data_IF_959792527931
#
_entry.id   IF_959792527931
#
_cell.length_a   1.000
_cell.length_b   1.000
_cell.length_c   1.000
_cell.angle_alpha   90.00
_cell.angle_beta   90.00
_cell.angle_gamma   90.00
#
_symmetry.space_group_name_H-M   'P 1'
#
loop_
_entity.id
_entity.type
_entity.pdbx_description
1 polymer ?
#
# COMPACT_ATOMS: atom_id res chain seq x y z
N UNK A 1 8.94 99.24 -44.75
CA UNK A 1 9.30 98.67 -45.83
C UNK A 1 10.95 98.18 -45.58
N UNK A 2 11.24 96.89 -46.40
CA UNK A 2 11.02 95.49 -46.81
C UNK A 2 10.69 94.60 -46.14
N UNK A 3 10.07 93.59 -46.50
CA UNK A 3 9.63 92.20 -47.34
C UNK A 3 10.32 91.01 -46.90
N UNK A 4 10.01 89.85 -47.14
CA UNK A 4 10.03 89.18 -46.71
C UNK A 4 10.29 87.39 -46.97
N UNK A 5 10.33 86.76 -46.48
CA UNK A 5 10.73 85.14 -46.71
C UNK A 5 11.53 84.23 -46.16
N UNK A 6 11.73 83.28 -45.13
CA UNK A 6 11.87 82.11 -46.05
C UNK A 6 10.97 80.48 -45.66
N UNK A 7 11.18 79.81 -46.20
CA UNK A 7 10.44 78.71 -45.96
C UNK A 7 10.07 77.52 -44.93
N UNK A 8 9.02 77.07 -44.70
CA UNK A 8 8.82 75.56 -43.72
C UNK A 8 9.92 74.59 -44.47
N UNK A 9 10.69 73.86 -44.57
CA UNK A 9 10.61 72.59 -44.74
C UNK A 9 10.48 71.46 -43.77
N UNK A 10 9.00 70.72 -43.52
CA UNK A 10 8.89 69.55 -42.65
C UNK A 10 9.51 68.26 -43.28
N UNK A 11 10.22 68.25 -41.93
CA UNK A 11 10.24 66.82 -41.64
C UNK A 11 9.30 65.87 -41.18
N UNK A 12 8.47 65.29 -41.79
CA UNK A 12 8.01 63.83 -41.07
C UNK A 12 8.50 63.01 -40.35
N UNK A 13 8.57 62.98 -38.99
CA UNK A 13 8.90 61.95 -38.00
C UNK A 13 8.02 60.95 -38.14
N UNK A 14 8.35 59.96 -38.41
CA UNK A 14 7.66 58.43 -38.50
C UNK A 14 8.25 57.97 -37.37
N UNK A 15 7.02 58.10 -36.31
CA UNK A 15 7.16 57.83 -34.94
C UNK A 15 7.21 56.08 -34.80
N UNK A 16 8.32 55.33 -34.48
CA UNK A 16 8.72 53.67 -34.80
C UNK A 16 7.86 53.88 -33.45
N UNK A 17 6.26 53.08 -33.46
CA UNK A 17 5.70 52.47 -32.57
C UNK A 17 6.37 51.59 -32.09
N UNK A 18 7.57 51.70 -30.51
CA UNK A 18 7.68 50.72 -30.24
C UNK A 18 6.63 49.70 -29.13
N UNK A 19 6.51 48.62 -28.98
CA UNK A 19 5.51 48.23 -28.06
C UNK A 19 5.85 48.28 -26.88
N UNK A 20 5.48 48.61 -26.09
CA UNK A 20 5.64 48.60 -24.52
C UNK A 20 5.26 47.51 -24.32
N UNK A 21 5.96 46.82 -23.85
CA UNK A 21 5.73 45.31 -23.17
C UNK A 21 4.82 44.99 -22.27
N UNK A 22 3.60 44.96 -22.56
CA UNK A 22 2.51 45.05 -21.74
C UNK A 22 3.24 43.60 -20.05
N UNK A 23 3.36 44.10 -18.91
CA UNK A 23 3.76 43.08 -18.23
C UNK A 23 2.71 42.15 -17.78
N UNK A 24 2.55 40.65 -18.16
CA UNK A 24 1.48 39.95 -17.73
C UNK A 24 1.11 40.29 -16.39
N UNK A 25 -0.30 40.42 -16.16
CA UNK A 25 -1.06 40.16 -15.05
C UNK A 25 -0.91 39.14 -14.19
N UNK A 26 -0.51 39.11 -12.67
CA UNK A 26 0.08 38.00 -11.58
C UNK A 26 -1.35 37.17 -11.64
N UNK A 27 -2.68 37.15 -12.17
CA UNK A 27 -3.57 36.80 -12.16
C UNK A 27 -3.51 35.20 -13.11
N UNK A 28 -2.98 35.88 -14.68
CA UNK A 28 -2.67 35.02 -15.73
C UNK A 28 -1.46 33.91 -15.13
N UNK A 29 -0.86 33.73 -14.16
CA UNK A 29 -0.34 32.41 -13.54
C UNK A 29 -0.94 32.17 -12.92
N UNK A 30 -1.61 32.49 -11.94
CA UNK A 30 -2.67 31.98 -10.92
C UNK A 30 -3.85 31.19 -11.90
N UNK A 31 -4.17 31.65 -13.43
CA UNK A 31 -5.20 30.91 -13.81
C UNK A 31 -4.47 29.93 -14.60
N UNK A 32 -3.23 29.88 -15.39
CA UNK A 32 -2.21 29.23 -15.87
C UNK A 32 -2.49 27.54 -14.82
N UNK A 33 -2.10 27.71 -13.70
CA UNK A 33 -1.63 26.80 -12.52
C UNK A 33 -3.14 26.33 -12.23
N UNK A 34 -3.80 27.15 -11.95
CA UNK A 34 -5.68 26.65 -11.81
C UNK A 34 -6.37 25.98 -12.67
N UNK A 35 -6.19 25.97 -13.96
CA UNK A 35 -6.71 25.56 -15.24
C UNK A 35 -6.47 23.96 -14.87
N UNK A 36 -5.23 23.09 -14.89
CA UNK A 36 -5.00 21.58 -14.93
C UNK A 36 -5.46 21.24 -13.60
N UNK A 37 -5.51 21.94 -12.92
CA UNK A 37 -5.97 21.42 -10.81
C UNK A 37 -7.34 21.46 -11.26
N UNK A 38 -8.04 21.87 -11.55
CA UNK A 38 -9.63 21.71 -12.34
C UNK A 38 -9.98 20.58 -13.01
N UNK A 39 -9.34 20.57 -14.07
CA UNK A 39 -9.77 19.69 -14.68
C UNK A 39 -9.10 18.40 -14.24
N UNK A 40 -8.16 18.30 -13.78
CA UNK A 40 -7.79 17.25 -12.60
C UNK A 40 -9.03 16.61 -11.67
N UNK A 41 -9.24 17.60 -10.74
CA UNK A 41 -10.83 17.19 -10.30
C UNK A 41 -11.93 17.10 -10.79
N UNK A 42 -12.27 17.87 -11.91
CA UNK A 42 -13.39 17.62 -12.77
C UNK A 42 -13.55 15.85 -13.03
N UNK A 43 -12.17 15.79 -13.67
CA UNK A 43 -11.85 14.11 -14.15
C UNK A 43 -11.96 13.37 -13.06
N UNK A 44 -11.26 13.42 -11.99
CA UNK A 44 -11.45 12.53 -10.56
C UNK A 44 -13.02 12.46 -10.14
N UNK A 45 -14.36 13.50 -10.41
CA UNK A 45 -15.07 13.32 -9.89
C UNK A 45 -16.11 12.62 -11.42
N UNK A 46 -15.88 13.30 -11.98
CA UNK A 46 -16.62 12.16 -12.92
C UNK A 46 -16.39 11.01 -12.96
N UNK A 47 -15.39 10.75 -12.88
CA UNK A 47 -14.71 8.81 -13.01
C UNK A 47 -15.95 8.74 -11.48
N UNK A 48 -15.64 8.99 -10.41
CA UNK A 48 -16.30 8.81 -9.07
C UNK A 48 -17.71 8.44 -9.94
N UNK A 49 -18.40 9.30 -10.16
CA UNK A 49 -19.85 9.31 -10.56
C UNK A 49 -20.66 8.37 -11.53
N UNK A 50 -19.00 7.84 -12.19
CA UNK A 50 -19.96 6.69 -13.24
C UNK A 50 -19.34 5.59 -12.44
N UNK A 51 -18.94 5.54 -11.38
CA UNK A 51 -18.25 4.14 -10.91
C UNK A 51 -17.41 3.71 -11.72
N UNK A 52 -15.84 4.01 -12.26
CA UNK A 52 -15.39 3.92 -13.04
C UNK A 52 -14.09 3.17 -11.98
N UNK A 53 -13.49 1.95 -12.48
CA UNK A 53 -12.48 1.26 -12.04
C UNK A 53 -13.04 0.54 -10.50
N UNK A 54 -12.45 -0.31 -9.41
CA UNK A 54 -12.61 -0.57 -8.33
C UNK A 54 -13.17 0.11 -7.42
N UNK A 55 -13.87 -0.28 -6.36
CA UNK A 55 -14.31 0.41 -5.31
C UNK A 55 -13.11 0.20 -3.87
N UNK A 56 -12.08 1.19 -3.62
CA UNK A 56 -11.22 1.18 -2.94
C UNK A 56 -11.66 1.23 -1.02
N UNK A 57 -12.85 1.81 -1.08
CA UNK A 57 -13.49 1.58 0.79
C UNK A 57 -12.77 0.94 1.30
N UNK A 58 -11.89 0.55 2.64
CA UNK A 58 -11.77 -0.29 3.37
C UNK A 58 -12.70 -1.37 3.85
N UNK A 59 -13.91 -0.61 4.09
CA UNK A 59 -15.02 -1.37 4.63
C UNK A 59 -16.19 -1.21 3.69
N UNK A 60 -17.20 -2.49 3.17
CA UNK A 60 -18.25 -2.50 2.67
C UNK A 60 -19.08 -3.33 4.00
N UNK A 61 -20.42 -3.01 3.44
CA UNK A 61 -21.68 -3.37 4.07
C UNK A 61 -21.64 -4.80 3.55
N UNK A 62 -22.56 -5.72 4.91
CA UNK A 62 -22.48 -6.94 4.60
C UNK A 62 -24.18 -6.88 5.07
N UNK A 63 -25.02 -6.91 4.41
CA UNK A 63 -26.33 -6.50 4.95
C UNK A 63 -26.32 -5.00 5.40
N UNK A 64 -27.23 -4.90 6.85
CA UNK A 64 -28.08 -3.75 7.10
C UNK A 64 -26.32 -3.31 8.31
N UNK A 65 -26.45 -4.03 9.02
CA UNK A 65 -25.53 -3.79 10.34
C UNK A 65 -24.51 -4.30 10.59
N UNK A 66 -23.79 -4.99 9.43
CA UNK A 66 -22.53 -5.37 9.41
C UNK A 66 -21.75 -4.96 8.32
N UNK A 67 -20.15 -4.79 8.56
CA UNK A 67 -19.35 -4.31 7.92
C UNK A 67 -18.01 -5.71 7.62
N UNK A 68 -18.05 -5.75 6.32
CA UNK A 68 -16.84 -6.77 5.98
C UNK A 68 -15.12 -5.80 5.36
N UNK A 69 -14.51 -6.73 5.83
CA UNK A 69 -13.29 -6.08 4.48
C UNK A 69 -13.41 -5.94 3.19
N UNK A 70 -13.05 -5.27 2.70
CA UNK A 70 -13.82 -4.94 1.00
C UNK A 70 -12.89 -6.24 0.34
N UNK A 71 -13.27 -7.19 -0.08
CA UNK A 71 -12.57 -8.32 -1.18
C UNK A 71 -11.65 -7.57 -1.91
N UNK A 72 -11.98 -6.27 -2.73
CA UNK A 72 -10.95 -5.60 -3.43
C UNK A 72 -9.80 -4.58 -2.98
N UNK A 73 -10.02 -4.60 -1.93
CA UNK A 73 -8.80 -3.90 -1.37
C UNK A 73 -7.06 -4.35 -1.32
N UNK A 74 -7.31 -5.26 -1.62
CA UNK A 74 -6.09 -5.88 -2.21
C UNK A 74 -5.38 -5.50 -3.25
N UNK A 75 -6.21 -5.47 -4.48
CA UNK A 75 -5.99 -5.14 -5.87
C UNK A 75 -4.89 -3.90 -5.65
N UNK A 76 -5.12 -2.84 -4.30
CA UNK A 76 -3.81 -1.17 -4.28
C UNK A 76 -2.50 -1.66 -4.03
N UNK A 77 -2.04 -2.97 -3.62
CA UNK A 77 -0.48 -3.42 -3.57
C UNK A 77 -0.35 -4.22 -4.74
N UNK A 78 -1.23 -5.15 -5.55
CA UNK A 78 -1.22 -6.11 -6.28
C UNK A 78 -0.95 -5.29 -7.93
N UNK A 79 0.13 -5.30 -8.56
CA UNK A 79 -0.05 -4.43 -10.24
C UNK A 79 -0.10 -5.59 -11.08
N UNK A 80 1.11 -6.74 -11.48
CA UNK A 80 1.33 -7.63 -11.80
C UNK A 80 0.70 -9.00 -11.93
N UNK A 81 0.03 -9.19 -10.48
CA UNK A 81 -0.57 -10.23 -9.84
C UNK A 81 -1.68 -10.78 -10.58
N UNK A 82 -2.47 -11.57 -11.18
CA UNK A 82 -3.79 -12.26 -11.51
C UNK A 82 -4.63 -12.66 -10.13
N UNK A 83 -3.84 -13.22 -9.83
CA UNK A 83 -4.82 -14.19 -8.83
C UNK A 83 -4.57 -13.24 -7.30
N UNK A 84 -4.93 -12.56 -7.24
CA UNK A 84 -5.05 -11.34 -6.28
C UNK A 84 -5.35 -12.01 -5.00
N UNK A 85 -4.90 -12.44 -3.76
CA UNK A 85 -4.85 -12.43 -2.44
C UNK A 85 -6.33 -11.80 -1.71
N UNK A 86 -7.36 -12.69 -1.12
CA UNK A 86 -8.24 -11.59 -0.39
C UNK A 86 -8.26 -12.15 1.49
N UNK A 87 -8.75 -11.38 1.60
CA UNK A 87 -8.79 -11.46 3.24
C UNK A 87 -9.91 -12.36 3.47
N UNK A 88 -9.73 -13.15 4.76
CA UNK A 88 -10.91 -14.28 5.25
C UNK A 88 -12.60 -13.16 5.31
N UNK A 89 -13.40 -13.92 5.24
CA UNK A 89 -14.35 -13.40 5.41
C UNK A 89 -14.52 -13.22 7.17
N UNK A 90 -14.56 -11.75 7.65
CA UNK A 90 -14.60 -11.49 9.00
C UNK A 90 -16.24 -10.48 8.88
N UNK A 91 -16.82 -10.62 9.43
CA UNK A 91 -17.85 -9.36 9.59
C UNK A 91 -17.92 -9.18 11.12
N UNK A 92 -18.24 -7.76 11.41
CA UNK A 92 -18.56 -7.04 13.13
C UNK A 92 -19.42 -6.04 12.49
N UNK A 93 -20.04 -5.61 13.57
CA UNK A 93 -20.84 -4.69 13.56
C UNK A 93 -20.96 -3.04 12.91
N UNK A 94 -21.42 -2.52 12.04
CA UNK A 94 -21.41 -1.43 11.52
C UNK A 94 -20.93 -0.11 12.32
N UNK A 95 -22.11 -0.34 13.46
CA UNK A 95 -22.28 0.08 14.95
C UNK A 95 -21.37 -0.16 15.79
N UNK A 96 -20.21 -0.16 16.31
CA UNK A 96 -19.89 -0.79 17.49
C UNK A 96 -20.78 -0.50 18.83
N UNK A 97 -21.18 -1.76 19.11
CA UNK A 97 -22.12 -2.24 20.19
C UNK A 97 -21.03 -1.02 21.38
N UNK A 98 -21.67 -0.89 22.54
CA UNK A 98 -21.09 -0.15 23.75
C UNK A 98 -20.75 -1.55 24.41
N UNK A 99 -21.05 -2.57 25.18
CA UNK A 99 -20.27 -3.67 25.27
C UNK A 99 -19.83 -4.91 24.89
N UNK A 100 -19.28 -4.27 23.74
CA UNK A 100 -18.44 -4.72 22.34
C UNK A 100 -16.64 -5.01 22.80
N UNK A 101 -16.11 -5.90 23.03
CA UNK A 101 -14.57 -5.93 22.89
C UNK A 101 -14.27 -6.34 21.31
N UNK A 102 -13.51 -5.49 20.66
CA UNK A 102 -13.27 -5.88 18.67
C UNK A 102 -11.93 -5.13 18.35
N UNK A 103 -11.50 -6.70 18.31
CA UNK A 103 -9.72 -6.55 18.17
C UNK A 103 -9.77 -7.13 16.66
N UNK A 104 -8.82 -6.32 15.97
CA UNK A 104 -8.54 -6.24 14.90
C UNK A 104 -6.81 -7.62 14.76
N UNK A 105 -7.01 -8.35 13.88
CA UNK A 105 -5.63 -8.77 13.37
C UNK A 105 -5.55 -8.53 12.21
N UNK A 106 -3.78 -8.10 11.79
CA UNK A 106 -3.60 -8.01 10.76
C UNK A 106 -2.19 -8.59 10.29
N UNK A 107 -1.93 -9.12 9.21
CA UNK A 107 -0.49 -9.48 8.60
C UNK A 107 -0.46 -10.53 7.56
N UNK A 108 0.72 -10.86 7.01
CA UNK A 108 0.79 -11.95 6.28
C UNK A 108 0.05 -12.98 6.37
N UNK A 109 -0.30 -14.26 5.49
CA UNK A 109 -0.82 -15.83 5.28
C UNK A 109 -0.41 -16.47 6.57
N UNK A 110 0.15 -16.48 7.54
CA UNK A 110 0.16 -16.93 9.05
C UNK A 110 -0.94 -16.39 9.67
N UNK A 111 -0.91 -14.86 9.78
CA UNK A 111 -1.89 -14.18 10.41
C UNK A 111 -3.01 -14.70 10.39
N UNK A 112 -3.42 -14.82 8.61
CA UNK A 112 -4.96 -15.25 7.74
C UNK A 112 -5.21 -16.42 8.19
N UNK A 113 -3.96 -17.56 8.46
CA UNK A 113 -3.89 -18.68 9.53
C UNK A 113 -3.65 -19.57 8.29
N UNK A 114 -3.06 -19.30 7.05
CA UNK A 114 -2.48 -20.47 6.43
C UNK A 114 -1.47 -21.29 6.79
N UNK A 115 -1.57 -22.93 6.71
CA UNK A 115 -2.52 -23.44 5.50
C UNK A 115 -4.10 -24.08 6.20
N UNK A 116 -4.35 -23.53 7.87
CA UNK A 116 -5.29 -24.43 8.73
C UNK A 116 -6.76 -23.11 8.36
N UNK A 117 -6.68 -21.89 7.48
CA UNK A 117 -7.32 -21.05 7.30
C UNK A 117 -9.00 -21.86 6.86
N UNK A 118 -10.22 -21.36 7.45
CA UNK A 118 -10.15 -20.47 8.37
C UNK A 118 -10.48 -21.01 9.82
N UNK A 119 -10.91 -22.41 9.59
CA UNK A 119 -10.59 -22.86 10.63
C UNK A 119 -9.39 -23.00 11.74
N UNK A 120 -8.60 -23.21 11.80
CA UNK A 120 -7.43 -23.57 12.29
C UNK A 120 -6.27 -21.94 12.85
N UNK A 121 -7.14 -20.87 12.30
CA UNK A 121 -6.52 -19.89 12.34
C UNK A 121 -6.74 -18.84 14.10
N UNK A 122 -5.44 -18.51 14.25
CA UNK A 122 -5.30 -18.07 16.08
C UNK A 122 -6.48 -17.46 16.32
N UNK A 123 -6.78 -16.26 15.45
CA UNK A 123 -7.91 -15.33 15.54
C UNK A 123 -9.45 -16.10 16.27
N UNK A 124 -9.55 -17.23 15.31
CA UNK A 124 -10.80 -18.17 15.89
C UNK A 124 -10.34 -18.64 17.32
N UNK A 125 -9.62 -18.94 17.92
CA UNK A 125 -8.82 -19.40 18.82
C UNK A 125 -8.99 -18.31 20.00
N UNK A 126 -8.51 -16.92 19.76
CA UNK A 126 -8.63 -16.00 20.48
C UNK A 126 -10.33 -15.76 20.82
N UNK A 127 -11.12 -15.27 19.39
CA UNK A 127 -12.57 -15.56 19.61
C UNK A 127 -12.91 -16.14 20.88
N UNK A 128 -13.01 -17.39 20.43
CA UNK A 128 -13.56 -18.35 21.45
C UNK A 128 -12.88 -18.44 22.79
N UNK A 129 -11.66 -17.98 23.08
CA UNK A 129 -11.20 -18.20 24.41
C UNK A 129 -12.07 -16.75 24.73
N UNK A 130 -11.89 -15.93 24.69
CA UNK A 130 -12.41 -14.89 24.90
C UNK A 130 -13.90 -14.67 25.42
N UNK A 131 -14.57 -15.57 24.41
CA UNK A 131 -16.10 -15.50 24.67
C UNK A 131 -16.09 -16.59 25.76
N UNK A 132 -15.35 -17.48 26.17
CA UNK A 132 -15.56 -18.79 27.56
C UNK A 132 -15.04 -17.32 28.79
N UNK A 133 -14.37 -16.66 28.51
CA UNK A 133 -13.57 -16.21 29.83
C UNK A 133 -14.37 -15.12 30.37
N UNK A 134 -15.32 -14.31 28.91
CA UNK A 134 -15.77 -12.99 29.11
C UNK A 134 -17.81 -13.25 28.64
N UNK A 135 -18.25 -14.74 28.88
CA UNK A 135 -19.50 -14.88 28.37
C UNK A 135 -20.35 -13.58 28.21
N UNK A 136 -20.48 -11.74 29.45
CA UNK A 136 -21.05 -11.43 29.13
C UNK A 136 -20.91 -9.90 28.18
N UNK A 137 -19.68 -10.54 27.33
CA UNK A 137 -19.25 -9.44 26.37
C UNK A 137 -19.63 -9.87 25.36
N UNK A 138 -19.56 -8.95 23.95
CA UNK A 138 -19.68 -9.21 22.83
C UNK A 138 -18.66 -8.72 22.35
N UNK A 139 -17.57 -10.13 21.58
CA UNK A 139 -16.31 -10.38 21.19
C UNK A 139 -16.39 -10.44 19.89
N UNK A 140 -15.98 -9.12 19.05
CA UNK A 140 -15.64 -8.97 18.33
C UNK A 140 -13.89 -9.31 17.31
N UNK A 141 -13.48 -10.77 16.72
CA UNK A 141 -12.58 -10.72 16.19
C UNK A 141 -12.44 -10.09 14.70
N UNK A 142 -11.82 -9.41 14.08
CA UNK A 142 -11.83 -9.06 12.81
C UNK A 142 -10.30 -9.67 12.36
N UNK A 143 -10.29 -10.54 11.69
CA UNK A 143 -9.06 -11.32 10.68
C UNK A 143 -8.81 -10.72 9.60
N UNK A 144 -7.92 -9.56 9.63
CA UNK A 144 -8.14 -8.82 8.02
C UNK A 144 -6.64 -8.93 7.64
N UNK A 145 -5.50 -9.74 7.84
CA UNK A 145 -4.38 -10.21 7.36
C UNK A 145 -4.87 -11.25 6.15
N UNK A 146 -3.49 -11.16 4.65
CA UNK A 146 -4.29 -11.76 3.64
C UNK A 146 -3.10 -12.46 3.43
N UNK A 147 -2.80 -13.14 2.59
CA UNK A 147 -0.97 -13.72 1.76
C UNK A 147 -0.69 -12.71 1.18
N UNK A 148 0.85 -12.15 0.97
CA UNK A 148 1.86 -12.04 0.61
C UNK A 148 1.24 -10.48 0.82
N UNK A 149 1.42 -9.88 1.56
CA UNK A 149 1.04 -8.62 1.97
C UNK A 149 2.46 -8.30 2.67
N UNK A 150 2.76 -6.75 2.82
CA UNK A 150 3.81 -6.57 4.21
C UNK A 150 3.56 -5.52 4.61
N UNK A 151 4.28 -4.85 5.31
CA UNK A 151 3.83 -3.91 5.98
C UNK A 151 3.34 -2.43 5.46
N UNK A 152 3.49 -2.92 4.08
CA UNK A 152 2.52 -1.40 3.82
C UNK A 152 1.60 -1.34 3.84
N UNK A 153 0.78 -2.47 3.18
CA UNK A 153 -0.78 -2.67 3.15
C UNK A 153 -0.81 -2.30 4.75
N UNK A 154 -0.30 -3.13 5.67
CA UNK A 154 -0.85 -2.69 7.10
C UNK A 154 -0.82 -1.66 7.20
N UNK A 155 0.25 -0.80 7.10
CA UNK A 155 0.31 0.61 7.55
C UNK A 155 -0.94 1.49 6.89
N UNK A 156 -1.32 1.01 5.51
CA UNK A 156 -2.31 1.70 4.87
C UNK A 156 -3.53 1.16 5.29
N UNK A 157 -4.08 0.24 5.95
CA UNK A 157 -5.21 -0.18 6.06
C UNK A 157 -5.20 0.56 8.05
N UNK A 158 -4.63 0.56 8.84
CA UNK A 158 -4.63 0.80 9.79
C UNK A 158 -5.29 2.22 10.05
N UNK A 159 -5.66 3.24 9.67
CA UNK A 159 -6.91 4.39 9.46
C UNK A 159 -7.80 4.14 9.38
N UNK A 160 -8.40 2.58 8.86
CA UNK A 160 -9.63 2.26 8.37
C UNK A 160 -9.77 1.26 9.91
N UNK A 161 -8.91 0.77 10.17
CA UNK A 161 -9.26 -0.28 11.31
C UNK A 161 -9.44 0.83 12.82
N UNK A 162 -8.25 1.90 12.69
CA UNK A 162 -9.01 2.82 13.77
C UNK A 162 -10.29 3.56 14.07
N UNK A 163 -10.67 4.38 12.51
CA UNK A 163 -11.94 4.29 12.28
C UNK A 163 -13.11 3.61 13.04
N UNK A 164 -12.68 2.30 12.89
CA UNK A 164 -13.64 0.83 13.77
C UNK A 164 -13.71 0.85 15.01
N UNK A 165 -13.09 1.68 15.62
CA UNK A 165 -12.75 1.71 17.19
C UNK A 165 -12.80 0.50 17.38
N UNK A 166 -11.33 0.40 17.29
CA UNK A 166 -10.65 -1.45 17.76
C UNK A 166 -10.32 -0.64 19.51
N UNK A 167 -10.14 -1.84 19.86
CA UNK A 167 -10.05 -1.63 21.38
C UNK A 167 -8.46 -2.57 21.40
N UNK A 168 -8.36 -3.31 20.58
CA UNK A 168 -6.97 -4.41 20.73
C UNK A 168 -6.55 -4.46 19.00
N UNK A 169 -5.20 -4.08 18.53
CA UNK A 169 -4.63 -4.77 17.76
C UNK A 169 -3.67 -5.76 17.67
N UNK A 170 -3.53 -6.50 16.62
CA UNK A 170 -2.77 -7.78 16.91
C UNK A 170 -1.90 -7.49 15.53
N UNK A 171 -0.52 -7.71 15.38
CA UNK A 171 0.03 -7.96 14.09
C UNK A 171 1.35 -8.58 14.28
N UNK A 172 0.97 -9.90 13.46
CA UNK A 172 1.94 -11.33 12.95
C UNK A 172 2.08 -10.66 11.80
N UNK A 173 2.96 -9.48 11.50
CA UNK A 173 3.83 -9.91 10.12
C UNK A 173 5.91 -9.63 10.26
N UNK A 174 6.22 -9.80 8.98
CA UNK A 174 7.72 -9.31 8.69
C UNK A 174 8.25 -10.60 7.20
N UNK A 175 7.54 -11.83 7.55
CA UNK A 175 7.83 -12.70 6.24
C UNK A 175 7.99 -12.29 5.44
N UNK A 176 6.88 -11.21 4.81
CA UNK A 176 7.04 -10.80 3.61
C UNK A 176 7.72 -9.15 3.16
N UNK A 177 8.44 -8.81 4.45
CA UNK A 177 9.06 -7.48 4.20
C UNK A 177 9.61 -7.76 2.74
N UNK A 178 10.44 -8.68 2.37
CA UNK A 178 11.33 -8.41 1.01
C UNK A 178 10.36 -8.92 -0.14
N UNK A 179 9.56 -9.68 -0.34
CA UNK A 179 9.66 -10.39 -1.40
C UNK A 179 7.94 -10.64 -1.59
N UNK A 180 7.29 -9.94 -0.43
CA UNK A 180 5.87 -9.62 -0.33
C UNK A 180 5.16 -8.57 -1.44
N UNK A 181 4.10 -7.92 -1.61
CA UNK A 181 3.75 -6.98 -2.18
C UNK A 181 4.35 -5.78 -2.26
N UNK A 182 4.83 -5.17 -3.17
CA UNK A 182 5.62 -3.91 -3.03
C UNK A 182 7.22 -4.13 -1.95
N UNK A 183 7.33 -5.38 -1.71
CA UNK A 183 8.84 -5.40 -1.16
C UNK A 183 10.15 -5.21 -2.29
N UNK A 184 11.21 -4.65 -1.46
CA UNK A 184 12.31 -3.79 -2.30
C UNK A 184 12.76 -5.34 -2.82
N UNK A 185 12.41 -6.75 -2.53
CA UNK A 185 13.04 -8.27 -3.39
C UNK A 185 11.76 -8.47 -4.42
N UNK A 186 10.97 -7.77 -3.99
CA UNK A 186 9.52 -8.49 -5.08
C UNK A 186 9.19 -8.10 -6.37
N UNK A 187 8.75 -9.06 -7.28
CA UNK A 187 8.54 -8.91 -9.04
C UNK A 187 6.83 -7.67 -8.92
N UNK A 188 6.50 -7.68 -7.73
CA UNK A 188 5.36 -6.78 -7.23
C UNK A 188 5.98 -5.13 -6.74
N UNK A 189 6.83 -4.60 -7.12
CA UNK A 189 7.66 -3.48 -6.54
C UNK A 189 8.05 -2.09 -7.43
N UNK A 190 7.42 -1.11 -6.63
CA UNK A 190 7.55 0.18 -7.78
C UNK A 190 9.11 0.79 -7.16
N UNK A 191 10.46 0.26 -6.67
CA UNK A 191 11.11 0.53 -6.47
C UNK A 191 11.45 0.55 -4.95
N UNK A 192 12.43 0.39 -4.62
CA UNK A 192 13.07 0.38 -2.85
C UNK A 192 13.26 1.58 -2.18
N UNK A 193 12.08 2.63 -2.02
CA UNK A 193 12.21 3.82 -1.83
C UNK A 193 11.01 3.79 -0.84
N UNK A 194 11.11 4.03 0.71
CA UNK A 194 9.91 3.81 1.14
C UNK A 194 8.80 5.00 1.11
N UNK A 195 9.09 6.14 0.71
CA UNK A 195 8.52 7.30 0.58
C UNK A 195 8.17 6.96 -0.77
N UNK A 196 8.12 6.54 -2.07
CA UNK A 196 7.89 6.28 -3.39
C UNK A 196 6.68 5.78 -3.31
N UNK A 197 7.12 4.52 -2.38
CA UNK A 197 6.11 3.43 -2.44
C UNK A 197 4.67 3.99 -1.77
N UNK A 198 4.79 4.27 -0.55
CA UNK A 198 3.81 5.12 0.35
C UNK A 198 2.88 6.20 -0.57
N UNK A 199 3.97 7.01 -1.11
CA UNK A 199 3.24 7.64 -2.04
C UNK A 199 2.36 7.14 -3.44
N UNK A 200 2.49 6.54 -4.00
CA UNK A 200 2.13 5.67 -5.05
C UNK A 200 0.56 4.95 -4.35
N UNK A 201 0.64 4.19 -3.05
CA UNK A 201 -0.47 3.29 -2.03
C UNK A 201 -1.14 4.47 -1.80
N UNK A 202 -0.87 5.53 -1.42
CA UNK A 202 -1.83 6.84 -1.40
C UNK A 202 -2.50 7.22 -2.53
N UNK A 203 -1.89 7.33 -3.60
CA UNK A 203 -2.21 7.87 -5.06
C UNK A 203 -3.33 6.60 -5.59
N UNK A 204 -3.34 5.71 -5.43
CA UNK A 204 -4.26 4.38 -5.64
C UNK A 204 -5.55 4.89 -5.21
N UNK A 205 -5.77 5.84 -4.11
CA UNK A 205 -7.13 6.30 -3.67
C UNK A 205 -8.24 7.04 -4.91
N UNK A 206 -7.40 7.68 -6.04
CA UNK A 206 -7.71 8.42 -7.15
C UNK A 206 -8.07 7.52 -7.52
N UNK A 207 -9.48 7.85 -8.63
CA UNK A 207 -9.79 7.22 -9.71
C UNK A 207 -8.87 7.79 -10.78
N UNK A 208 -8.75 9.05 -11.17
CA UNK A 208 -7.54 9.58 -12.08
C UNK A 208 -6.52 8.40 -12.06
N UNK A 209 -5.59 8.25 -10.96
CA UNK A 209 -4.47 7.32 -10.76
C UNK A 209 -4.73 6.13 -11.12
N UNK A 210 -6.12 5.42 -11.10
CA UNK A 210 -6.64 3.91 -11.62
C UNK A 210 -6.73 4.43 -13.15
N UNK A 211 -7.04 4.83 -13.76
CA UNK A 211 -7.35 4.86 -14.69
C UNK A 211 -5.42 5.26 -15.29
N UNK A 212 -5.00 5.88 -15.15
CA UNK A 212 -3.51 6.40 -15.60
C UNK A 212 -3.19 4.93 -15.18
N UNK A 213 -2.83 4.33 -14.28
CA UNK A 213 -2.54 2.93 -14.44
C UNK A 213 -3.06 1.84 -15.36
N UNK A 214 -4.51 2.00 -15.55
CA UNK A 214 -4.91 0.98 -16.52
C UNK A 214 -4.57 1.06 -18.26
N UNK A 215 -4.30 2.54 -18.52
CA UNK A 215 -3.43 3.11 -19.41
C UNK A 215 -2.23 2.58 -19.71
N UNK A 216 -1.95 2.55 -19.18
CA UNK A 216 -0.01 1.95 -18.98
C UNK A 216 -0.61 0.48 -19.03
N UNK A 217 -0.80 0.09 -18.13
CA UNK A 217 -0.73 -1.76 -18.65
C UNK A 217 -1.40 -2.02 -19.54
N UNK A 218 -2.48 -1.51 -20.53
CA UNK A 218 -2.96 -1.63 -21.71
C UNK A 218 -1.93 -1.54 -23.10
N UNK A 219 -1.32 -0.64 -22.66
CA UNK A 219 -0.04 0.00 -24.00
C UNK A 219 0.94 -1.57 -23.85
N UNK A 220 1.64 -1.29 -22.17
CA UNK A 220 2.41 -2.56 -21.71
C UNK A 220 1.96 -3.88 -22.35
N UNK A 221 0.47 -4.31 -22.04
CA UNK A 221 0.01 -5.66 -22.63
C UNK A 221 -0.01 -5.87 -24.28
N UNK A 222 0.34 -4.35 -24.71
CA UNK A 222 0.35 -5.00 -26.46
C UNK A 222 1.50 -5.52 -26.74
N UNK A 223 2.71 -5.69 -25.51
CA UNK A 223 3.82 -5.71 -25.97
C UNK A 223 4.19 -7.34 -25.23
N UNK A 224 3.38 -7.72 -24.60
CA UNK A 224 4.11 -8.62 -24.00
C UNK A 224 3.48 -10.31 -24.04
N UNK A 225 4.21 -11.38 -23.87
CA UNK A 225 4.03 -12.78 -24.21
C UNK A 225 3.17 -13.31 -22.59
N UNK A 226 2.40 -13.91 -22.43
CA UNK A 226 1.74 -14.79 -21.20
C UNK A 226 2.59 -15.69 -21.25
N UNK A 227 3.09 -15.78 -20.29
CA UNK A 227 4.49 -17.00 -19.91
C UNK A 227 3.06 -17.56 -18.94
N UNK A 228 3.35 -19.03 -18.85
CA UNK A 228 2.55 -19.74 -17.76
C UNK A 228 3.59 -19.58 -16.69
N UNK A 229 2.82 -19.37 -15.55
CA UNK A 229 3.38 -18.83 -14.15
C UNK A 229 2.90 -20.45 -13.05
N UNK A 230 3.72 -21.04 -12.79
CA UNK A 230 3.38 -22.17 -11.71
C UNK A 230 3.80 -21.88 -10.21
N UNK A 231 3.51 -22.70 -9.24
CA UNK A 231 3.87 -22.30 -7.89
C UNK A 231 2.99 -21.85 -7.17
N UNK A 232 3.66 -21.23 -5.49
CA UNK A 232 2.46 -20.62 -4.76
C UNK A 232 2.78 -18.69 -5.08
N UNK A 233 1.72 -18.17 -4.49
CA UNK A 233 1.60 -16.61 -4.33
C UNK A 233 3.53 -16.17 -4.26
N UNK A 234 3.99 -16.62 -3.22
CA UNK A 234 5.14 -16.27 -2.87
C UNK A 234 6.59 -16.80 -3.88
N UNK A 235 6.72 -18.11 -3.95
CA UNK A 235 7.06 -18.79 -4.81
C UNK A 235 7.29 -17.36 -6.42
N UNK A 236 6.08 -16.57 -6.66
CA UNK A 236 6.12 -15.92 -8.16
C UNK A 236 6.66 -15.22 -7.42
N UNK A 237 6.15 -14.54 -6.46
CA UNK A 237 6.65 -13.06 -6.00
C UNK A 237 8.25 -12.88 -6.17
N UNK A 238 8.76 -13.55 -5.50
CA UNK A 238 10.32 -13.57 -5.64
C UNK A 238 11.11 -13.78 -6.57
N UNK A 239 10.38 -14.96 -7.53
CA UNK A 239 11.18 -14.99 -8.33
C UNK A 239 12.57 -15.77 -8.35
N UNK A 240 13.10 -16.15 -7.10
CA UNK A 240 14.32 -16.83 -7.28
C UNK A 240 15.03 -15.80 -6.60
N UNK A 241 15.02 -14.61 -6.61
CA UNK A 241 15.93 -13.37 -6.36
C UNK A 241 16.57 -13.93 -5.54
N UNK A 242 17.56 -13.65 -5.17
CA UNK A 242 18.67 -13.86 -3.63
C UNK A 242 18.89 -12.77 -3.01
N UNK A 243 18.36 -12.56 -1.58
CA UNK A 243 18.84 -11.13 -1.12
C UNK A 243 19.70 -11.30 -0.29
N UNK A 244 21.00 -11.13 -0.40
CA UNK A 244 22.50 -11.03 0.47
C UNK A 244 22.12 -10.43 1.68
N UNK A 245 22.58 -10.97 3.19
CA UNK A 245 22.33 -10.21 3.85
C UNK A 245 23.34 -9.30 4.09
N UNK A 246 23.14 -8.11 4.70
CA UNK A 246 23.34 -6.87 5.22
C UNK A 246 23.77 -6.41 3.68
N UNK A 247 23.10 -6.58 2.18
CA UNK A 247 23.33 -5.56 1.09
C UNK A 247 22.64 -4.30 1.32
N UNK A 248 22.78 -3.46 0.22
CA UNK A 248 21.85 -2.72 0.29
C UNK A 248 20.58 -3.02 -0.06
N UNK A 249 19.94 -3.76 -0.71
CA UNK A 249 18.51 -4.53 -0.65
C UNK A 249 18.11 -4.79 0.76
N UNK A 250 19.05 -5.96 1.52
CA UNK A 250 18.37 -6.04 3.09
C UNK A 250 18.19 -5.06 3.54
N UNK A 251 19.45 -4.31 3.48
CA UNK A 251 18.78 -2.75 4.49
C UNK A 251 17.94 -1.96 3.84
N UNK A 252 17.43 -1.77 2.65
CA UNK A 252 16.39 -1.10 2.38
C UNK A 252 15.21 -2.29 2.76
N UNK A 253 15.00 -3.24 2.87
CA UNK A 253 13.94 -4.20 3.27
C UNK A 253 13.81 -3.99 4.95
N UNK A 254 14.86 -3.72 5.88
CA UNK A 254 14.94 -3.25 7.25
C UNK A 254 14.22 -1.89 7.62
N UNK A 255 14.97 -1.12 6.77
CA UNK A 255 14.12 0.16 6.41
C UNK A 255 12.92 0.95 6.30
N UNK A 256 12.27 0.08 5.32
CA UNK A 256 10.68 -0.19 5.32
C UNK A 256 9.82 -0.89 6.37
N UNK A 257 10.86 -1.41 6.90
CA UNK A 257 9.94 -2.34 8.06
C UNK A 257 9.63 -1.53 9.33
N UNK A 258 10.61 -1.39 9.82
CA UNK A 258 11.06 -0.52 10.84
C UNK A 258 10.42 0.98 10.58
N UNK A 259 10.27 2.01 9.29
CA UNK A 259 9.47 3.28 9.10
C UNK A 259 7.96 2.87 9.21
N UNK A 260 7.54 2.05 8.46
CA UNK A 260 5.90 1.50 8.45
C UNK A 260 5.79 1.00 9.64
N UNK A 261 6.19 0.28 10.50
CA UNK A 261 6.12 0.15 12.39
C UNK A 261 5.67 1.01 12.99
N UNK A 262 6.42 1.57 12.60
CA UNK A 262 6.91 3.46 13.59
C UNK A 262 6.07 3.90 13.50
N UNK A 263 5.25 4.19 12.71
CA UNK A 263 4.05 5.02 11.92
C UNK A 263 2.82 4.31 12.11
N UNK A 264 2.81 2.81 12.09
CA UNK A 264 1.46 2.35 12.95
C UNK A 264 1.56 2.39 14.16
N UNK A 265 2.89 1.97 15.35
CA UNK A 265 2.46 2.32 16.67
C UNK A 265 2.28 4.06 16.95
N UNK A 266 2.64 5.25 16.34
CA UNK A 266 2.26 6.52 16.41
C UNK A 266 0.81 6.46 16.13
N UNK A 267 -0.09 6.46 14.82
CA UNK A 267 -1.32 6.18 14.51
C UNK A 267 -2.21 5.53 15.52
N UNK A 268 -1.33 4.40 16.14
CA UNK A 268 -2.26 3.75 17.14
C UNK A 268 -2.34 4.50 18.12
N UNK A 269 -1.21 4.87 18.67
CA UNK A 269 -0.66 5.61 20.07
C UNK A 269 -1.30 7.01 20.10
N UNK A 270 -1.93 7.76 19.13
CA UNK A 270 -2.47 8.81 18.87
C UNK A 270 -4.28 8.69 19.49
N UNK A 271 -4.54 7.14 18.99
CA UNK A 271 -5.88 7.26 19.40
C UNK A 271 -6.01 5.97 20.88
N UNK A 272 -5.10 6.04 21.14
CA UNK A 272 -4.91 5.28 23.04
C UNK A 272 -5.15 3.38 22.17
N UNK A 273 -4.88 3.03 21.53
CA UNK A 273 -5.66 1.59 20.44
C UNK A 273 -4.37 0.85 21.39
N UNK A 274 -4.18 0.01 22.58
CA UNK A 274 -3.30 -1.21 22.26
C UNK A 274 -2.53 -2.13 21.09
N UNK A 275 -1.45 -2.07 20.95
CA UNK A 275 -0.96 -3.18 19.99
C UNK A 275 -0.01 -3.77 20.08
N UNK A 276 -0.71 -5.51 20.25
CA UNK A 276 0.39 -6.69 20.21
C UNK A 276 1.16 -7.16 19.20
N UNK A 277 2.64 -7.14 19.11
CA UNK A 277 3.39 -7.55 18.31
C UNK A 277 3.85 -8.86 18.14
N UNK A 278 3.42 -9.91 17.83
CA UNK A 278 3.85 -11.02 17.64
C UNK A 278 5.42 -11.29 17.21
N UNK A 279 6.11 -12.23 17.93
CA UNK A 279 7.57 -12.11 17.70
C UNK A 279 7.99 -13.45 16.68
N UNK A 280 8.38 -13.30 15.68
CA UNK A 280 8.50 -14.03 14.17
C UNK A 280 9.48 -15.58 14.78
N UNK A 281 8.94 -16.09 13.93
CA UNK A 281 9.60 -17.65 14.14
C UNK A 281 9.96 -17.95 12.73
N UNK A 282 11.03 -18.75 12.81
CA UNK A 282 12.16 -19.08 12.03
C UNK A 282 12.09 -20.42 11.95
N UNK A 283 11.83 -21.39 10.58
CA UNK A 283 12.17 -22.26 10.48
C UNK A 283 13.99 -22.86 10.43
N UNK A 284 14.61 -23.51 11.39
CA UNK A 284 15.61 -23.88 11.93
C UNK A 284 15.80 -25.74 11.49
N UNK A 285 14.49 -25.96 11.53
CA UNK A 285 14.87 -27.89 11.17
C UNK A 285 13.35 -28.07 9.98
N UNK A 286 13.35 -29.37 9.77
CA UNK A 286 12.61 -29.73 8.54
C UNK A 286 12.02 -28.50 7.39
N UNK A 287 12.18 -27.47 7.00
CA UNK A 287 12.02 -27.44 6.19
C UNK A 287 13.80 -26.60 5.57
N UNK A 288 13.95 -27.11 4.43
CA UNK A 288 15.58 -27.13 3.76
C UNK A 288 15.26 -25.56 3.37
N UNK A 289 16.52 -24.75 3.66
CA UNK A 289 16.08 -23.55 2.64
C UNK A 289 16.23 -23.36 1.05
N UNK A 290 16.07 -22.10 0.72
CA UNK A 290 15.35 -21.80 -0.75
C UNK A 290 16.43 -22.09 -1.52
N UNK A 291 17.86 -21.41 -0.64
CA UNK A 291 18.64 -21.20 -1.33
C UNK A 291 20.00 -21.03 -0.39
N UNK A 292 21.08 -21.06 -0.63
CA UNK A 292 21.97 -21.46 0.57
C UNK A 292 23.32 -20.76 -0.31
N UNK A 293 23.80 -19.68 0.15
CA UNK A 293 24.80 -19.02 0.16
C UNK A 293 26.10 -18.73 0.91
N UNK A 294 27.23 -19.10 0.65
CA UNK A 294 28.38 -18.43 1.68
C UNK A 294 28.52 -17.15 1.82
N UNK A 295 28.69 -16.57 2.84
CA UNK A 295 28.96 -15.38 3.23
C UNK A 295 30.43 -15.66 4.25
N UNK A 296 31.18 -14.27 3.80
CA UNK A 296 32.02 -14.42 4.98
C UNK A 296 32.09 -14.58 6.00
N UNK A 297 30.92 -13.92 6.87
CA UNK A 297 30.69 -14.43 8.18
C UNK A 297 29.93 -15.38 9.04
N UNK A 298 28.84 -15.79 7.88
CA UNK A 298 27.96 -16.67 8.08
C UNK A 298 28.23 -17.65 7.11
N UNK A 299 28.35 -19.01 7.71
CA UNK A 299 28.21 -20.60 7.03
C UNK A 299 26.61 -20.59 6.31
N UNK A 300 26.60 -21.09 5.15
CA UNK A 300 25.50 -21.33 4.19
C UNK A 300 24.59 -22.10 5.03
N UNK A 301 23.25 -21.33 5.02
CA UNK A 301 22.10 -21.73 5.39
C UNK A 301 21.53 -23.64 5.61
N UNK A 302 22.33 -24.08 4.40
CA UNK A 302 22.23 -25.04 4.34
C UNK A 302 22.94 -26.17 5.53
N UNK A 303 24.33 -25.56 5.58
CA UNK A 303 24.96 -26.53 7.20
C UNK A 303 24.35 -26.19 8.15
N UNK A 304 23.65 -25.29 8.47
CA UNK A 304 22.77 -24.54 10.10
C UNK A 304 21.59 -25.46 9.86
N UNK A 305 21.05 -26.10 8.18
CA UNK A 305 20.09 -26.60 8.22
C UNK A 305 20.33 -28.14 8.71
N UNK A 306 21.50 -28.53 8.39
CA UNK A 306 21.84 -29.79 8.71
C UNK A 306 22.30 -30.11 9.83
N UNK A 307 22.86 -29.23 10.48
CA UNK A 307 23.61 -29.42 12.21
C UNK A 307 21.75 -29.12 13.10
N UNK A 308 20.71 -28.76 12.25
CA UNK A 308 19.94 -28.49 13.43
C UNK A 308 18.97 -29.61 13.07
N UNK A 309 18.92 -30.24 11.95
CA UNK A 309 18.34 -31.77 12.06
C UNK A 309 19.10 -32.74 13.07
N UNK A 310 20.04 -33.60 13.43
CA UNK A 310 20.44 -33.53 14.45
C UNK A 310 20.28 -33.21 15.79
N UNK A 311 20.49 -31.97 16.16
CA UNK A 311 20.64 -31.11 17.52
C UNK A 311 18.91 -30.81 17.96
N UNK A 312 18.41 -30.88 16.96
CA UNK A 312 17.26 -30.35 17.72
C UNK A 312 16.30 -31.83 17.61
#
# INVERSE_FOLDING_TARGET
MPIPEDQKTQKQDEKVHVLESKKTPRWFYIVLVLIPIVLIILLEVSLRLLNYGRLYDQWIPMGEDKLMLNPDIAYRYFYTTKNIPAAGHNYFDAIKNENAFRIFIMGGSSAAGFPYSPNGSFGRYIKKRFELVYPHKKIEVVNIAMSAINSYAIRDMVPGVLNQKADLIIIYAGHNEYYGALGVGSVETLGDTRFLVNTVIWLNRFKTFELLRDVINSITGLFSSADKVEGTLMSRMSKRQIIIYNSEKYNAGINQFEGNLRDILLMTKKKNVPVILGTLVSNLKDQKPFESVAEEDYPPSQNIFEKAKTEL
#
